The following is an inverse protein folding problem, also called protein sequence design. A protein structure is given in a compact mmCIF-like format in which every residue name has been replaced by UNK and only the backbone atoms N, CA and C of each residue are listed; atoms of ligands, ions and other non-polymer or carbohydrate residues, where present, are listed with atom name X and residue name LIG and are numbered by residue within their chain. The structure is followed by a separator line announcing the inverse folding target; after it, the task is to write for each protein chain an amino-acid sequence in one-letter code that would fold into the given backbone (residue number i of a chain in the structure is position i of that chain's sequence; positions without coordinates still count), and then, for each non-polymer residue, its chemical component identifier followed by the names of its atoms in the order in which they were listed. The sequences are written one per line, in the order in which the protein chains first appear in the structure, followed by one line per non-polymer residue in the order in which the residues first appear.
data_IF_380897922975
#
_entry.id   IF_380897922975
#
_cell.length_a   1.000
_cell.length_b   1.000
_cell.length_c   1.000
_cell.angle_alpha   90.00
_cell.angle_beta   90.00
_cell.angle_gamma   90.00
#
_symmetry.space_group_name_H-M   'P 1'
#
loop_
_entity.id
_entity.type
_entity.pdbx_description
1 polymer ?
#
# COMPACT_ATOMS: atom_id res chain seq x y z
N UNK A 1 -7.36 5.92 1.76
CA UNK A 1 -7.60 5.26 0.78
C UNK A 1 -8.75 4.23 1.01
N UNK A 2 -8.80 3.98 2.01
CA UNK A 2 -10.19 2.73 1.98
C UNK A 2 -11.29 3.18 2.15
N UNK A 3 -11.22 4.36 2.94
CA UNK A 3 -12.98 5.54 3.14
C UNK A 3 -13.14 5.69 1.98
N UNK A 4 -12.51 6.17 0.86
CA UNK A 4 -12.52 6.59 -0.83
C UNK A 4 -12.91 5.66 -1.81
N UNK A 5 -12.38 4.30 -0.93
CA UNK A 5 -12.60 3.05 -2.20
C UNK A 5 -14.04 2.50 -1.71
N UNK A 6 -14.28 2.33 -0.34
CA UNK A 6 -15.94 2.15 -0.09
C UNK A 6 -16.94 3.35 -0.25
N UNK A 7 -16.23 4.57 -0.50
CA UNK A 7 -17.23 5.46 -1.22
C UNK A 7 -17.93 5.27 -2.81
N UNK A 8 -16.45 4.89 -3.26
CA UNK A 8 -16.45 4.12 -4.61
C UNK A 8 -17.08 2.78 -5.01
N UNK A 9 -17.39 2.09 -3.83
CA UNK A 9 -17.48 0.17 -3.90
C UNK A 9 -18.35 0.28 -2.80
N UNK A 10 -19.93 0.55 -2.57
CA UNK A 10 -20.72 0.88 -1.83
C UNK A 10 -21.25 -0.36 -1.30
N UNK A 11 -20.90 -1.92 -2.21
CA UNK A 11 -21.33 -3.19 -1.55
C UNK A 11 -20.25 -3.81 -1.35
N UNK A 12 -18.60 -3.48 -1.19
CA UNK A 12 -17.62 -4.06 -0.84
C UNK A 12 -17.64 -4.04 0.59
N UNK A 13 -17.17 -5.04 1.12
CA UNK A 13 -16.43 -5.12 3.16
C UNK A 13 -15.03 -4.44 3.33
N UNK A 14 -14.92 -3.95 3.66
CA UNK A 14 -13.42 -3.56 3.99
C UNK A 14 -13.21 -3.95 5.42
N UNK A 15 -11.85 -4.73 5.59
CA UNK A 15 -11.16 -4.86 7.01
C UNK A 15 -9.75 -3.89 6.74
N UNK A 16 -9.83 -3.17 7.37
CA UNK A 16 -8.73 -2.07 7.72
C UNK A 16 -7.71 -2.53 8.90
N UNK A 17 -6.96 -2.94 8.53
CA UNK A 17 -6.10 -3.55 9.58
C UNK A 17 -4.81 -2.61 9.64
N UNK A 18 -4.12 -2.49 10.99
CA UNK A 18 -3.16 -1.38 11.29
C UNK A 18 -2.69 -1.84 13.12
N UNK A 19 -1.53 -1.36 13.31
CA UNK A 19 -1.29 -1.42 14.82
C UNK A 19 -2.73 -1.25 15.73
N UNK A 20 -2.89 -0.90 17.01
CA UNK A 20 -3.69 -1.03 17.87
C UNK A 20 -4.32 0.31 18.14
N UNK A 21 -3.11 0.69 18.05
CA UNK A 21 -2.75 2.78 18.67
C UNK A 21 -3.58 3.02 17.52
N UNK A 22 -3.13 2.70 16.28
CA UNK A 22 -3.11 3.83 15.15
C UNK A 22 -5.13 3.59 14.96
N UNK A 23 -5.56 2.59 14.78
CA UNK A 23 -7.00 2.19 14.63
C UNK A 23 -7.89 2.95 15.67
N UNK A 24 -7.59 3.42 16.72
CA UNK A 24 -8.35 4.07 17.70
C UNK A 24 -9.19 5.03 17.29
N UNK A 25 -8.28 5.62 16.27
CA UNK A 25 -9.04 6.67 15.71
C UNK A 25 -9.90 6.95 14.56
N UNK A 26 -9.85 5.63 13.79
CA UNK A 26 -10.49 5.04 12.93
C UNK A 26 -12.65 5.00 12.55
N UNK A 27 -13.00 4.47 13.78
CA UNK A 27 -14.02 4.70 13.97
C UNK A 27 -15.03 5.81 14.26
N UNK A 28 -14.22 6.91 14.26
CA UNK A 28 -14.86 8.07 14.76
C UNK A 28 -14.76 8.90 13.53
N UNK A 29 -13.46 8.64 12.69
CA UNK A 29 -13.37 9.13 11.43
C UNK A 29 -14.48 8.62 10.79
N UNK A 30 -14.68 7.42 10.53
CA UNK A 30 -15.47 6.40 9.79
C UNK A 30 -17.27 6.80 9.74
N UNK A 31 -17.04 6.90 11.11
CA UNK A 31 -18.45 7.14 11.70
C UNK A 31 -18.84 8.60 11.10
N UNK A 32 -18.06 9.76 11.00
CA UNK A 32 -18.50 10.88 10.64
C UNK A 32 -18.84 10.84 9.17
N UNK A 33 -17.64 10.19 8.27
CA UNK A 33 -17.01 10.89 6.85
C UNK A 33 -18.41 9.45 6.03
N UNK A 34 -18.61 8.45 6.13
CA UNK A 34 -19.28 7.06 5.69
C UNK A 34 -19.79 6.34 6.94
N UNK A 35 -21.21 6.86 7.60
CA UNK A 35 -21.76 6.09 8.94
C UNK A 35 -22.64 4.93 8.20
N UNK A 36 -23.11 5.31 6.63
CA UNK A 36 -23.86 4.25 6.29
C UNK A 36 -23.37 2.97 6.14
N UNK A 37 -21.34 3.22 5.76
CA UNK A 37 -20.86 1.88 5.60
C UNK A 37 -20.68 1.25 7.48
N UNK A 38 -20.20 1.91 8.36
CA UNK A 38 -20.10 2.03 9.49
C UNK A 38 -21.75 0.73 9.86
N UNK A 39 -22.77 1.21 9.70
CA UNK A 39 -24.23 1.20 9.94
C UNK A 39 -24.47 -0.04 9.34
N UNK A 40 -23.93 -0.72 8.27
CA UNK A 40 -24.16 -1.92 7.22
C UNK A 40 -23.35 -3.01 7.58
N UNK A 41 -21.97 -2.66 8.19
CA UNK A 41 -21.27 -3.38 8.60
C UNK A 41 -20.24 -3.83 7.56
N UNK A 42 -20.11 -2.41 6.41
CA UNK A 42 -19.44 -3.05 5.35
C UNK A 42 -17.70 -2.38 5.73
N UNK A 43 -17.64 -2.05 6.79
CA UNK A 43 -16.07 -1.56 7.29
C UNK A 43 -15.97 -2.73 8.87
N UNK A 44 -14.91 -3.48 8.81
CA UNK A 44 -14.03 -3.51 10.13
C UNK A 44 -12.83 -2.98 10.65
N UNK A 45 -12.53 -2.26 11.78
CA UNK A 45 -11.06 -2.41 11.97
C UNK A 45 -11.01 -3.15 12.66
N UNK A 46 -9.43 -3.75 12.42
CA UNK A 46 -8.80 -5.36 13.17
C UNK A 46 -7.56 -4.82 13.79
N UNK A 47 -6.98 -4.94 15.11
CA UNK A 47 -5.49 -4.58 15.01
C UNK A 47 -4.75 -5.76 14.79
N UNK A 48 -3.82 -5.47 13.87
CA UNK A 48 -2.86 -6.71 13.07
C UNK A 48 -1.66 -6.16 13.25
N UNK A 49 -0.76 -7.02 13.69
CA UNK A 49 0.76 -7.44 13.44
C UNK A 49 1.23 -7.81 11.56
N UNK A 50 1.55 -7.40 10.85
CA UNK A 50 1.58 -8.04 9.29
C UNK A 50 2.98 -8.57 9.38
N UNK A 51 3.56 -8.67 10.55
CA UNK A 51 4.47 -9.68 10.69
C UNK A 51 3.98 -11.52 11.41
N UNK A 52 2.90 -11.09 11.07
CA UNK A 52 2.30 -12.20 11.78
C UNK A 52 1.34 -12.96 11.29
N UNK A 53 1.05 -14.17 10.97
CA UNK A 53 0.25 -15.00 9.82
C UNK A 53 -1.01 -13.82 9.99
N UNK A 54 -1.65 -13.78 8.77
CA UNK A 54 -2.94 -13.23 8.25
C UNK A 54 -4.03 -13.88 8.76
N UNK A 55 -4.91 -13.08 9.53
CA UNK A 55 -5.78 -13.62 10.29
C UNK A 55 -7.15 -13.51 9.23
N UNK A 56 -7.28 -13.08 8.10
CA UNK A 56 -8.29 -12.57 6.96
C UNK A 56 -8.45 -13.94 6.27
N UNK A 57 -8.79 -15.27 5.72
CA UNK A 57 -8.36 -16.14 4.72
C UNK A 57 -8.87 -15.55 3.87
N UNK A 58 -8.68 -15.95 2.07
CA UNK A 58 -9.41 -15.79 1.46
C UNK A 58 -10.26 -14.42 0.81
N UNK A 59 -9.59 -13.72 1.26
CA UNK A 59 -10.16 -11.68 0.65
C UNK A 59 -10.15 -12.01 -1.15
N UNK A 60 -11.03 -11.11 -1.60
CA UNK A 60 -10.64 -10.54 -2.73
C UNK A 60 -9.30 -10.50 -3.27
N UNK A 61 -9.04 -9.06 -2.33
CA UNK A 61 -7.93 -8.31 -2.39
C UNK A 61 -7.11 -7.84 -1.27
N UNK A 62 -6.21 -8.20 -0.85
CA UNK A 62 -5.34 -7.76 0.29
C UNK A 62 -4.45 -6.59 -0.55
N UNK A 63 -4.73 -5.10 0.20
CA UNK A 63 -4.06 -3.89 -0.25
C UNK A 63 -2.91 -3.90 0.70
N UNK A 64 -2.00 -3.31 0.16
CA UNK A 64 -0.60 -2.47 0.83
C UNK A 64 -0.63 -1.15 0.61
N UNK A 65 -0.62 -0.48 0.81
CA UNK A 65 -0.42 1.20 0.38
C UNK A 65 0.63 1.89 1.76
N UNK A 66 1.94 2.30 0.70
CA UNK A 66 2.72 3.00 1.73
C UNK A 66 3.45 2.31 3.38
N UNK A 67 3.72 0.57 2.59
CA UNK A 67 3.85 -0.52 3.63
C UNK A 67 5.76 -0.53 2.89
N UNK A 68 5.54 -1.62 1.61
CA UNK A 68 6.88 -2.29 1.36
C UNK A 68 7.72 -1.34 1.35
N UNK A 69 7.50 -0.13 0.65
CA UNK A 69 8.63 1.25 1.00
C UNK A 69 9.47 1.46 1.82
N UNK A 70 8.91 1.04 2.79
CA UNK A 70 9.56 1.41 4.28
C UNK A 70 10.34 0.06 4.99
N UNK A 71 10.27 -1.26 4.55
CA UNK A 71 10.87 -2.09 5.04
C UNK A 71 12.15 -2.30 4.08
N UNK A 72 12.84 -3.52 4.61
CA UNK A 72 14.08 -4.08 3.75
C UNK A 72 13.09 -5.34 3.28
N UNK A 73 13.77 -5.85 1.92
CA UNK A 73 13.70 -7.07 1.30
C UNK A 73 12.64 -8.14 2.09
N UNK A 74 13.80 -8.89 2.94
CA UNK A 74 13.34 -9.73 3.70
C UNK A 74 12.12 -9.72 4.24
N UNK A 75 11.64 -8.29 5.46
CA UNK A 75 10.43 -8.29 5.74
C UNK A 75 9.50 -8.04 5.17
N UNK A 76 9.49 -7.57 3.72
CA UNK A 76 8.94 -7.22 2.59
C UNK A 76 8.16 -8.72 1.82
N UNK A 77 9.58 -9.81 2.05
CA UNK A 77 9.12 -11.40 1.72
C UNK A 77 7.86 -12.09 2.47
N UNK A 78 8.42 -11.27 3.99
CA UNK A 78 7.88 -11.85 5.21
C UNK A 78 6.31 -11.58 5.40
N UNK A 79 6.27 -10.11 4.59
CA UNK A 79 4.64 -9.76 5.03
C UNK A 79 4.14 -10.68 3.43
N UNK A 80 4.61 -10.56 2.49
CA UNK A 80 3.78 -10.94 1.50
C UNK A 80 3.62 -12.02 1.83
N UNK A 81 4.60 -13.23 2.56
CA UNK A 81 4.31 -14.25 2.53
C UNK A 81 3.05 -14.70 3.30
N UNK A 82 2.94 -14.16 4.19
CA UNK A 82 1.54 -14.02 5.10
C UNK A 82 0.41 -13.70 4.29
N UNK A 83 0.48 -12.90 3.72
CA UNK A 83 -0.59 -12.70 2.47
C UNK A 83 -1.15 -13.82 1.77
N UNK A 84 -0.08 -14.47 0.96
CA UNK A 84 0.10 -15.75 -0.15
C UNK A 84 -0.74 -16.77 0.55
N UNK A 85 -0.11 -17.06 2.06
CA UNK A 85 -0.51 -17.89 2.90
C UNK A 85 -2.05 -17.84 3.09
N UNK A 86 -2.98 -16.77 3.45
CA UNK A 86 -4.22 -16.65 3.51
C UNK A 86 -5.05 -15.77 2.42
N UNK A 87 -4.43 -16.31 1.25
CA UNK A 87 -5.25 -15.74 -0.23
C UNK A 87 -5.68 -17.33 -0.66
N UNK A 88 -6.82 -16.82 -1.04
CA UNK A 88 -8.08 -17.62 -1.84
C UNK A 88 -7.74 -18.21 -3.19
N UNK A 89 -8.02 -18.50 -4.20
CA UNK A 89 -7.73 -18.93 -5.65
C UNK A 89 -7.92 -17.93 -6.59
N UNK A 90 -9.09 -17.06 -6.00
CA UNK A 90 -9.39 -15.89 -6.77
C UNK A 90 -8.21 -14.52 -6.50
N UNK A 91 -7.79 -14.93 -5.01
CA UNK A 91 -7.51 -13.03 -4.18
C UNK A 91 -6.37 -12.46 -5.30
N UNK A 92 -6.27 -11.17 -5.16
CA UNK A 92 -5.03 -10.44 -5.57
C UNK A 92 -4.34 -9.62 -4.43
N UNK A 93 -3.38 -9.83 -4.76
CA UNK A 93 -2.30 -8.78 -3.96
C UNK A 93 -1.99 -7.46 -4.83
N UNK A 94 -2.67 -5.93 -4.19
CA UNK A 94 -2.76 -4.99 -4.53
C UNK A 94 -1.52 -4.28 -3.63
N UNK A 95 -0.79 -3.50 -4.35
CA UNK A 95 0.40 -2.80 -3.98
C UNK A 95 0.49 -1.28 -4.36
N UNK A 96 -0.18 -0.20 -3.74
CA UNK A 96 0.25 1.21 -4.06
C UNK A 96 1.45 2.10 -3.39
N UNK A 97 2.17 1.62 -4.08
CA UNK A 97 3.53 2.02 -3.66
C UNK A 97 4.30 3.10 -4.63
N UNK A 98 5.21 3.84 -4.50
CA UNK A 98 5.93 4.76 -5.86
C UNK A 98 6.76 3.72 -6.33
N UNK A 99 6.82 3.79 -7.75
CA UNK A 99 7.60 2.96 -8.98
C UNK A 99 8.71 3.96 -9.34
N UNK A 100 9.81 3.96 -8.31
CA UNK A 100 10.61 5.05 -9.04
C UNK A 100 11.48 4.64 -9.92
N UNK A 101 11.81 5.53 -10.85
CA UNK A 101 12.66 5.79 -12.31
C UNK A 101 13.96 5.91 -12.24
N UNK A 102 14.47 4.76 -12.56
CA UNK A 102 16.03 5.14 -12.06
C UNK A 102 16.58 6.52 -13.58
N UNK A 103 17.65 6.95 -13.52
CA UNK A 103 18.24 7.40 -14.42
C UNK A 103 19.04 6.30 -15.37
N UNK A 104 19.05 4.74 -14.82
CA UNK A 104 19.16 4.30 -16.08
C UNK A 104 17.91 3.58 -16.71
N UNK A 105 18.40 3.18 -18.35
CA UNK A 105 16.94 2.99 -18.75
C UNK A 105 16.66 1.06 -18.29
N UNK A 106 15.11 1.09 -18.42
CA UNK A 106 14.64 0.14 -17.56
C UNK A 106 13.26 -0.56 -19.37
N UNK A 107 13.32 -2.24 -19.14
CA UNK A 107 12.68 -2.21 -19.49
C UNK A 107 11.19 -2.59 -19.54
N UNK A 108 11.16 -2.04 -18.13
CA UNK A 108 9.60 -2.04 -17.45
C UNK A 108 9.37 -0.28 -17.18
N UNK A 109 9.82 0.41 -17.96
CA UNK A 109 9.51 2.00 -17.91
C UNK A 109 9.81 2.25 -19.26
N UNK A 110 9.19 3.61 -19.54
CA UNK A 110 9.36 4.43 -21.00
C UNK A 110 10.15 5.43 -20.45
N UNK A 111 11.28 5.28 -21.17
CA UNK A 111 12.42 6.52 -20.97
C UNK A 111 11.81 7.55 -21.68
N UNK A 112 12.25 8.71 -20.96
CA UNK A 112 11.94 9.82 -21.54
C UNK A 112 12.45 10.27 -22.54
N UNK A 113 11.69 11.09 -23.42
CA UNK A 113 12.89 11.48 -24.64
C UNK A 113 14.15 12.70 -24.89
N UNK A 114 14.53 12.55 -25.38
CA UNK A 114 15.69 13.24 -25.82
C UNK A 114 15.21 14.88 -25.61
N UNK A 115 15.66 15.89 -25.10
CA UNK A 115 16.68 15.71 -24.35
C UNK A 115 16.91 15.66 -23.01
N UNK A 116 15.70 15.36 -22.69
CA UNK A 116 15.72 14.78 -20.86
C UNK A 116 16.32 14.06 -20.38
N UNK A 117 16.88 13.57 -19.44
CA UNK A 117 17.34 12.43 -18.69
C UNK A 117 16.10 11.68 -18.40
N UNK A 118 16.58 10.16 -19.18
CA UNK A 118 15.50 8.79 -18.84
C UNK A 118 15.05 9.27 -17.80
N UNK A 119 14.61 9.12 -16.69
CA UNK A 119 13.75 9.61 -15.61
C UNK A 119 13.29 11.10 -15.27
N UNK A 120 12.56 11.28 -16.61
CA UNK A 120 11.77 13.29 -16.90
C UNK A 120 12.57 14.20 -15.66
N UNK A 121 13.97 13.80 -15.41
CA UNK A 121 14.41 15.06 -14.88
C UNK A 121 13.39 15.25 -13.82
N UNK A 122 13.04 16.85 -13.48
CA UNK A 122 12.59 17.29 -12.59
C UNK A 122 11.20 16.93 -12.65
N UNK A 123 10.45 16.52 -14.12
CA UNK A 123 9.28 16.14 -13.70
C UNK A 123 9.12 14.99 -12.43
N UNK A 124 9.87 14.20 -12.16
CA UNK A 124 10.01 12.90 -10.98
C UNK A 124 10.71 13.65 -10.14
N UNK A 125 10.88 14.79 -9.70
CA UNK A 125 11.86 15.28 -8.77
C UNK A 125 11.24 14.89 -7.13
N UNK A 126 9.58 15.05 -7.06
CA UNK A 126 8.78 14.08 -6.40
C UNK A 126 9.57 13.01 -5.61
N UNK A 127 9.33 12.00 -6.89
CA UNK A 127 9.70 10.79 -6.24
C UNK A 127 11.00 10.43 -5.80
N UNK A 128 11.69 11.51 -6.52
CA UNK A 128 13.23 11.55 -5.93
C UNK A 128 13.44 11.53 -4.04
N UNK A 129 12.50 12.77 -4.27
CA UNK A 129 12.70 13.37 -2.45
C UNK A 129 12.35 12.35 -1.82
N UNK A 130 11.23 12.23 -2.00
CA UNK A 130 10.66 11.21 -1.36
C UNK A 130 11.13 9.81 -0.49
N UNK A 131 12.00 9.54 -2.02
CA UNK A 131 12.88 8.40 -1.49
C UNK A 131 13.79 8.87 -0.63
N UNK A 132 14.83 9.89 -0.60
CA UNK A 132 15.74 10.52 0.36
C UNK A 132 14.70 11.03 1.57
N UNK A 133 13.79 10.77 1.77
CA UNK A 133 12.71 11.22 2.69
C UNK A 133 12.54 10.14 4.08
N UNK A 134 11.98 9.14 2.97
CA UNK A 134 11.87 7.44 3.73
C UNK A 134 13.15 7.07 4.13
N UNK A 135 14.41 7.03 3.04
CA UNK A 135 15.68 6.67 4.16
C UNK A 135 16.13 7.57 5.30
N UNK A 136 16.27 8.75 5.19
CA UNK A 136 16.51 9.29 6.16
C UNK A 136 15.60 9.23 7.20
N UNK A 137 14.15 8.80 7.56
CA UNK A 137 13.51 8.81 8.50
C UNK A 137 13.23 7.64 8.78
N UNK A 138 13.08 6.73 7.69
CA UNK A 138 13.14 4.92 8.31
C UNK A 138 14.40 4.20 7.90
N UNK A 139 15.09 4.59 7.36
CA UNK A 139 16.34 4.00 6.54
C UNK A 139 15.83 2.77 5.48
N UNK A 140 14.44 2.99 4.69
CA UNK A 140 13.40 2.42 4.33
C UNK A 140 13.96 2.79 2.53
N UNK A 141 13.41 2.72 1.60
CA UNK A 141 13.64 2.52 0.12
C UNK A 141 12.68 2.70 -0.81
N UNK A 142 12.54 3.34 -1.88
CA UNK A 142 11.64 3.11 -3.45
C UNK A 142 12.31 2.12 -4.30
N UNK A 143 11.26 1.40 -4.76
CA UNK A 143 12.02 0.49 -6.10
C UNK A 143 11.87 0.93 -7.01
N UNK A 144 12.54 -0.08 -7.88
CA UNK A 144 12.58 0.55 -9.47
C UNK A 144 11.42 -1.07 -9.70
N UNK A 145 11.09 -1.01 -10.78
CA UNK A 145 10.28 -2.22 -11.35
C UNK A 145 10.86 -3.70 -11.56
N UNK A 146 12.63 -3.22 -11.38
CA UNK A 146 13.21 -4.61 -11.81
C UNK A 146 13.30 -4.62 -10.07
#
# INVERSE_FOLDING_TARGET
MSLELARKLPNAKFIVQDIDHVLQQAPAVWSQELPEAVQMGHVQFMPHDFFTAQPVRGAEAYLLRYILHIWSDENCVTILKHLKDAMGPTSRILIADHVLHSTAESGQLKSAPAPLPVNYGVAHIYNNMHDLNIMSVMNGMERTPD
#
